data_IF_448656774283
#
_entry.id   IF_448656774283
#
_cell.length_a   1.000
_cell.length_b   1.000
_cell.length_c   1.000
_cell.angle_alpha   90.00
_cell.angle_beta   90.00
_cell.angle_gamma   90.00
#
_symmetry.space_group_name_H-M   'P 1'
#
loop_
_entity.id
_entity.type
_entity.pdbx_description
1 polymer ?
#
# COMPACT_ATOMS: atom_id res chain seq x y z
N UNK A 1 -5.07 17.43 15.00
CA UNK A 1 -3.86 15.74 14.88
C UNK A 1 -3.70 15.57 13.62
N UNK A 2 -2.43 16.07 12.88
CA UNK A 2 -2.48 16.05 11.11
C UNK A 2 -1.75 14.21 11.43
N UNK A 3 -2.40 13.37 11.23
CA UNK A 3 -2.35 11.83 11.02
C UNK A 3 -1.61 11.68 9.77
N UNK A 4 0.17 12.08 9.54
CA UNK A 4 0.56 11.99 8.45
C UNK A 4 0.38 9.97 8.13
N UNK A 5 -0.42 9.69 7.28
CA UNK A 5 -1.18 8.70 6.72
C UNK A 5 0.36 7.88 5.78
N UNK A 6 0.55 6.89 6.46
CA UNK A 6 2.33 6.06 5.68
C UNK A 6 1.92 6.33 4.87
N UNK A 7 2.82 6.38 3.82
CA UNK A 7 2.97 6.17 2.41
C UNK A 7 4.20 4.59 1.93
N UNK A 8 3.34 3.74 0.71
CA UNK A 8 3.77 2.81 0.86
C UNK A 8 4.18 3.13 -0.80
N UNK A 9 5.63 3.05 -1.46
CA UNK A 9 5.22 2.24 -3.03
C UNK A 9 5.85 0.90 -3.21
N UNK A 10 5.41 0.06 -3.64
CA UNK A 10 5.55 -1.20 -4.45
C UNK A 10 6.04 -1.53 -5.68
N UNK A 11 7.43 -1.89 -5.91
CA UNK A 11 7.74 -2.43 -7.08
C UNK A 11 7.32 -3.57 -7.28
N UNK A 12 6.55 -3.81 -8.48
CA UNK A 12 6.16 -5.52 -9.05
C UNK A 12 4.55 -5.73 -8.19
N UNK A 13 3.39 -4.47 -8.02
CA UNK A 13 2.37 -4.46 -7.30
C UNK A 13 1.29 -5.57 -8.33
N UNK A 14 1.33 -5.93 -9.30
CA UNK A 14 0.66 -6.62 -9.99
C UNK A 14 1.33 -8.21 -9.37
N UNK A 15 1.83 -8.48 -9.01
CA UNK A 15 2.33 -9.76 -8.37
C UNK A 15 1.04 -10.27 -7.52
N UNK A 16 0.77 -11.60 -7.14
CA UNK A 16 -0.72 -11.55 -6.55
C UNK A 16 -0.22 -12.25 -4.87
N UNK A 17 1.28 -11.81 -4.94
CA UNK A 17 1.76 -11.61 -2.64
C UNK A 17 1.23 -10.46 -3.07
N UNK A 18 2.14 -9.54 -3.52
CA UNK A 18 2.47 -7.77 -3.75
C UNK A 18 0.97 -7.04 -3.26
N UNK A 19 -0.15 -7.38 -4.53
CA UNK A 19 -1.26 -6.97 -4.74
C UNK A 19 -1.93 -7.09 -3.08
N UNK A 20 -1.88 -8.49 -3.03
CA UNK A 20 -2.84 -9.10 -1.33
C UNK A 20 -1.86 -7.97 -0.55
N UNK A 21 -0.63 -7.79 -0.33
CA UNK A 21 0.03 -7.06 0.74
C UNK A 21 -0.55 -5.04 0.74
N UNK A 22 -0.21 -5.04 -0.58
CA UNK A 22 -0.99 -3.68 -0.49
C UNK A 22 -2.10 -3.25 -0.45
N UNK A 23 -3.13 -4.39 -0.96
CA UNK A 23 -4.94 -4.53 -0.33
C UNK A 23 -4.75 -4.36 1.12
N UNK A 24 -4.25 -4.77 1.64
CA UNK A 24 -4.26 -5.20 3.28
C UNK A 24 -3.64 -4.20 3.89
N UNK A 25 -2.71 -3.25 3.29
CA UNK A 25 -2.08 -2.03 3.98
C UNK A 25 -2.90 -0.87 4.01
N UNK A 26 -3.78 -0.88 2.15
CA UNK A 26 -4.37 0.42 2.53
C UNK A 26 -5.75 0.18 2.78
N UNK A 27 -6.49 -0.69 3.54
CA UNK A 27 -7.54 -1.27 4.36
C UNK A 27 -7.18 -0.82 5.68
N UNK A 28 -5.69 -0.52 6.13
CA UNK A 28 -5.56 -0.22 7.49
C UNK A 28 -5.14 1.02 7.24
N UNK A 29 -5.05 2.29 6.79
CA UNK A 29 -5.02 3.82 6.08
C UNK A 29 -4.16 4.16 5.25
N UNK A 30 -3.20 2.93 4.84
CA UNK A 30 -1.92 3.66 4.20
C UNK A 30 -2.13 4.21 3.00
N UNK A 31 -1.03 5.14 2.22
CA UNK A 31 -1.24 5.22 1.16
C UNK A 31 -0.77 5.07 0.38
N UNK A 32 -1.28 4.00 -0.36
CA UNK A 32 -0.50 3.21 -1.33
C UNK A 32 -0.37 3.53 -2.53
N UNK A 33 1.04 3.12 -3.43
CA UNK A 33 0.95 3.27 -4.88
C UNK A 33 1.94 2.21 -5.47
N UNK A 34 1.88 1.81 -6.89
CA UNK A 34 2.73 0.59 -6.87
C UNK A 34 3.13 1.16 -8.92
N UNK A 35 4.18 0.11 -9.20
CA UNK A 35 4.42 -0.28 -10.72
C UNK A 35 5.04 -1.57 -10.65
#
# INVERSE_FOLDING_TARGET
>A
MSEQHKKVHFIGICGVGTSAVAKLLQDRGYVVSGS
#
